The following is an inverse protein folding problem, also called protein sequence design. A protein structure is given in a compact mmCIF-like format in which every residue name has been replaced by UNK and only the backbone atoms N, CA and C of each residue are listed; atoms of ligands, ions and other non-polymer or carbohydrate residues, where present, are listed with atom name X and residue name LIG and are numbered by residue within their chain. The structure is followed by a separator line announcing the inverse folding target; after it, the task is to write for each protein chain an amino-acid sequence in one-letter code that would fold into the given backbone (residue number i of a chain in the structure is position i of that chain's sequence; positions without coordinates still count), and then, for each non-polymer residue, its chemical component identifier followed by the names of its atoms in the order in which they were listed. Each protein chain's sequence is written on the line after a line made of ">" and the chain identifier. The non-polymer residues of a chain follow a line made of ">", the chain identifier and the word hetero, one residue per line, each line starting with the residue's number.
data_IF_464653175648
#
_entry.id   IF_464653175648
#
_cell.length_a   1.000
_cell.length_b   1.000
_cell.length_c   1.000
_cell.angle_alpha   90.00
_cell.angle_beta   90.00
_cell.angle_gamma   90.00
#
_symmetry.space_group_name_H-M   'P 1'
#
loop_
_entity.id
_entity.type
_entity.pdbx_description
1 polymer ?
#
# COMPACT_ATOMS: atom_id res chain seq x y z
N UNK A 1 52.52 43.24 25.26
CA UNK A 1 51.38 43.51 23.79
C UNK A 1 50.08 43.30 23.58
N UNK A 2 49.34 44.32 22.95
CA UNK A 2 48.23 44.53 23.71
C UNK A 2 47.57 45.13 22.08
N UNK A 3 46.30 44.38 21.07
CA UNK A 3 45.67 44.32 20.09
C UNK A 3 44.11 44.42 20.23
N UNK A 4 43.85 45.17 20.32
CA UNK A 4 42.01 45.20 20.37
C UNK A 4 41.37 45.34 18.68
N UNK A 5 40.39 44.65 18.81
CA UNK A 5 39.12 45.07 18.17
C UNK A 5 38.76 45.60 16.91
N UNK A 6 38.21 44.74 15.88
CA UNK A 6 37.36 45.69 14.83
C UNK A 6 36.02 44.48 14.74
N UNK A 7 34.77 44.86 15.55
CA UNK A 7 33.47 45.17 15.08
C UNK A 7 33.17 45.63 13.84
N UNK A 8 32.89 44.72 12.93
CA UNK A 8 32.45 45.13 11.73
C UNK A 8 31.15 45.18 12.30
N UNK A 9 30.58 46.79 11.89
CA UNK A 9 29.34 47.52 11.32
C UNK A 9 28.56 46.75 10.23
N UNK A 10 27.75 45.75 10.24
CA UNK A 10 26.83 45.57 8.98
C UNK A 10 25.77 46.73 8.87
N UNK A 11 25.85 47.74 7.45
CA UNK A 11 25.04 48.89 7.49
C UNK A 11 23.57 48.05 7.52
N UNK A 12 22.24 49.09 8.16
CA UNK A 12 21.16 48.86 7.91
C UNK A 12 20.72 48.82 7.21
N UNK A 13 19.77 47.38 6.64
CA UNK A 13 19.34 48.10 5.05
C UNK A 13 17.76 48.72 5.36
N UNK A 14 17.77 49.81 4.53
CA UNK A 14 16.45 50.75 4.59
C UNK A 14 15.60 49.81 3.70
N UNK A 15 14.04 49.99 4.49
CA UNK A 15 12.89 49.39 3.96
C UNK A 15 12.26 50.31 3.00
N UNK A 16 12.71 49.42 1.65
CA UNK A 16 11.41 50.78 0.63
C UNK A 16 10.07 49.98 0.88
N UNK A 17 9.02 50.87 1.47
CA UNK A 17 7.73 51.31 1.16
C UNK A 17 7.22 50.51 -0.42
N UNK A 18 6.79 49.55 -0.86
CA UNK A 18 5.91 49.74 -2.18
C UNK A 18 4.18 49.48 -1.93
N UNK A 19 3.92 50.34 -2.33
CA UNK A 19 2.67 50.25 -2.08
C UNK A 19 1.51 49.59 -3.40
N UNK A 20 0.21 49.26 -2.63
CA UNK A 20 -0.23 48.49 -3.21
C UNK A 20 -1.25 48.94 -4.26
N UNK A 21 -1.22 48.22 -5.75
CA UNK A 21 -2.00 48.53 -6.74
C UNK A 21 -2.56 47.38 -7.30
N UNK A 22 -4.00 47.88 -6.47
CA UNK A 22 -5.74 46.66 -6.91
C UNK A 22 -5.58 47.24 -8.60
N UNK A 23 -5.99 46.00 -9.53
CA UNK A 23 -6.53 46.24 -10.54
C UNK A 23 -6.70 45.08 -11.46
N UNK A 24 -8.04 44.26 -11.96
CA UNK A 24 -7.62 43.77 -13.10
C UNK A 24 -8.40 42.26 -12.99
N UNK A 25 -9.52 41.66 -12.88
CA UNK A 25 -10.21 40.74 -12.94
C UNK A 25 -10.09 40.44 -14.75
N UNK A 26 -10.18 39.30 -14.89
CA UNK A 26 -10.50 38.73 -16.51
C UNK A 26 -10.34 37.12 -16.55
N UNK A 27 -11.72 37.02 -15.90
CA UNK A 27 -12.36 35.40 -16.93
C UNK A 27 -12.24 35.11 -18.02
N UNK A 28 -11.00 34.09 -18.33
CA UNK A 28 -10.90 33.73 -19.80
C UNK A 28 -10.91 32.14 -19.54
N UNK A 29 -11.83 31.24 -19.49
CA UNK A 29 -12.52 29.99 -19.90
C UNK A 29 -12.08 29.91 -21.02
N UNK A 30 -11.08 28.79 -21.14
CA UNK A 30 -10.00 28.42 -22.63
C UNK A 30 -10.59 26.73 -22.19
N UNK A 31 -11.76 26.29 -22.81
CA UNK A 31 -12.22 25.51 -22.90
C UNK A 31 -11.45 24.94 -24.04
N UNK A 32 -10.08 23.87 -23.38
CA UNK A 32 -9.40 23.39 -24.94
C UNK A 32 -9.77 22.16 -25.01
N UNK A 33 -10.87 21.38 -26.07
CA UNK A 33 -11.36 20.66 -26.12
C UNK A 33 -10.19 19.28 -26.66
N UNK A 34 -10.15 18.22 -25.43
CA UNK A 34 -9.35 17.84 -25.93
C UNK A 34 -10.13 16.59 -26.84
N UNK A 35 -9.59 16.45 -28.23
CA UNK A 35 -10.21 15.09 -28.79
C UNK A 35 -9.61 13.80 -28.46
N UNK A 36 -10.18 12.90 -27.69
CA UNK A 36 -9.51 11.94 -27.39
C UNK A 36 -9.83 10.77 -28.92
N UNK A 37 -8.82 10.44 -29.30
CA UNK A 37 -9.27 9.62 -30.49
C UNK A 37 -9.14 8.00 -29.75
N UNK A 38 -10.58 7.73 -29.64
CA UNK A 38 -10.59 6.35 -29.14
C UNK A 38 -10.70 5.45 -30.16
N UNK A 39 -9.34 5.06 -30.50
CA UNK A 39 -8.77 3.89 -31.20
C UNK A 39 -8.71 2.76 -30.43
N UNK A 40 -9.72 1.67 -29.77
CA UNK A 40 -10.01 0.98 -29.39
C UNK A 40 -9.05 -0.48 -30.29
N UNK A 41 -7.90 -1.10 -29.67
CA UNK A 41 -7.74 -2.74 -30.52
C UNK A 41 -8.92 -3.51 -29.76
N UNK A 42 -9.61 -3.86 -30.53
CA UNK A 42 -10.74 -4.70 -30.35
C UNK A 42 -9.47 -5.97 -29.45
N UNK A 43 -9.61 -6.99 -28.17
CA UNK A 43 -9.34 -8.08 -27.87
C UNK A 43 -9.71 -9.08 -28.20
N UNK A 44 -9.27 -9.59 -29.34
CA UNK A 44 -10.19 -10.91 -29.49
C UNK A 44 -10.09 -12.07 -28.67
N UNK A 45 -10.97 -12.74 -28.75
CA UNK A 45 -10.79 -13.74 -27.76
C UNK A 45 -10.73 -14.91 -28.25
N UNK A 46 -9.16 -15.38 -28.65
CA UNK A 46 -8.69 -16.86 -28.66
C UNK A 46 -9.20 -17.51 -26.98
N UNK A 47 -10.29 -18.11 -27.25
CA UNK A 47 -10.72 -19.30 -26.45
C UNK A 47 -9.58 -20.65 -27.17
N UNK A 48 -8.33 -20.41 -25.70
CA UNK A 48 -7.69 -21.44 -26.22
C UNK A 48 -8.55 -22.74 -24.98
N UNK A 49 -8.50 -23.82 -25.58
CA UNK A 49 -8.68 -25.04 -25.29
C UNK A 49 -7.95 -25.62 -23.86
N UNK A 50 -8.53 -26.16 -23.15
CA UNK A 50 -8.33 -26.99 -22.30
C UNK A 50 -7.15 -28.01 -22.34
N UNK A 51 -5.88 -28.10 -21.98
CA UNK A 51 -5.15 -29.11 -22.59
C UNK A 51 -5.55 -30.41 -21.13
N UNK A 52 -6.43 -31.28 -21.31
CA UNK A 52 -6.96 -32.34 -21.45
C UNK A 52 -5.61 -33.23 -20.76
N UNK A 53 -4.90 -32.88 -19.43
CA UNK A 53 -3.90 -33.65 -19.55
C UNK A 53 -4.73 -35.46 -19.13
N UNK A 54 -4.04 -36.60 -20.15
CA UNK A 54 -4.54 -37.79 -20.56
C UNK A 54 -4.27 -38.50 -19.39
N UNK A 55 -4.95 -39.11 -18.77
CA UNK A 55 -4.39 -39.92 -17.36
C UNK A 55 -3.79 -41.53 -18.20
N UNK A 56 -2.64 -41.20 -18.65
CA UNK A 56 -1.86 -42.64 -18.93
C UNK A 56 -1.23 -43.14 -17.38
N UNK A 57 -1.82 -43.32 -16.49
CA UNK A 57 -1.66 -44.49 -15.76
C UNK A 57 -2.80 -45.77 -16.34
N UNK A 58 -2.11 -46.60 -17.20
CA UNK A 58 -2.05 -47.75 -17.61
C UNK A 58 -1.50 -48.28 -16.61
N UNK A 59 -1.39 -49.39 -15.89
CA UNK A 59 -0.55 -50.45 -14.88
C UNK A 59 -0.96 -50.74 -14.11
N UNK A 60 -2.13 -51.01 -13.56
CA UNK A 60 -2.76 -51.60 -12.36
C UNK A 60 -3.41 -53.00 -12.89
N UNK A 61 -2.99 -53.78 -13.03
CA UNK A 61 -3.47 -55.21 -12.98
C UNK A 61 -4.05 -55.40 -11.73
N UNK A 62 -5.83 -55.58 -11.88
CA UNK A 62 -6.92 -56.05 -10.73
C UNK A 62 -6.29 -57.32 -10.45
N UNK A 63 -5.97 -58.26 -9.45
CA UNK A 63 -6.24 -59.39 -9.49
C UNK A 63 -7.74 -59.69 -8.67
N UNK A 64 -8.53 -60.77 -8.74
CA UNK A 64 -9.69 -61.07 -8.57
C UNK A 64 -9.77 -61.23 -6.91
N UNK A 65 -10.83 -60.28 -6.44
CA UNK A 65 -11.38 -61.00 -4.83
C UNK A 65 -11.59 -61.77 -4.91
N UNK A 66 -10.69 -63.15 -3.53
CA UNK A 66 -11.47 -63.78 -2.52
C UNK A 66 -10.78 -63.75 -1.57
N UNK A 67 -11.52 -63.66 -0.33
CA UNK A 67 -10.82 -63.75 1.15
C UNK A 67 -11.74 -63.54 2.20
N UNK A 68 -12.27 -64.11 2.90
CA UNK A 68 -13.17 -64.43 3.45
C UNK A 68 -13.09 -63.84 4.73
N UNK A 69 -14.19 -63.46 5.39
CA UNK A 69 -14.35 -62.87 6.79
C UNK A 69 -13.93 -63.29 7.70
N UNK A 70 -12.49 -62.67 8.83
CA UNK A 70 -12.55 -62.74 10.06
C UNK A 70 -11.91 -62.05 10.72
N UNK A 71 -12.60 -61.97 11.84
CA UNK A 71 -11.88 -61.06 12.98
C UNK A 71 -11.90 -59.54 12.94
N UNK A 72 -12.27 -58.70 14.08
CA UNK A 72 -12.25 -58.17 15.34
C UNK A 72 -10.42 -57.79 15.90
N UNK A 73 -10.23 -56.69 15.75
CA UNK A 73 -8.56 -56.14 15.89
C UNK A 73 -8.69 -54.93 16.18
N UNK A 74 -9.39 -54.43 17.48
CA UNK A 74 -9.56 -53.17 17.62
C UNK A 74 -9.13 -51.65 16.97
N UNK A 75 -10.00 -51.03 17.11
CA UNK A 75 -9.46 -49.71 16.60
C UNK A 75 -8.86 -49.07 17.38
N UNK A 76 -7.07 -49.39 17.56
CA UNK A 76 -6.21 -48.34 18.56
C UNK A 76 -6.49 -46.84 17.61
N UNK A 77 -6.95 -45.64 18.37
CA UNK A 77 -7.33 -44.94 18.05
C UNK A 77 -4.91 -44.42 17.30
N UNK A 78 -4.52 -44.63 16.18
CA UNK A 78 -3.43 -44.31 16.01
C UNK A 78 -3.60 -42.60 16.20
N UNK A 79 -2.53 -41.79 16.77
CA UNK A 79 -2.58 -40.96 17.07
C UNK A 79 -2.23 -40.12 15.69
N UNK A 80 -2.95 -38.80 15.85
CA UNK A 80 -3.18 -38.05 14.18
C UNK A 80 -1.49 -37.86 13.67
N UNK A 81 -1.12 -38.29 12.38
CA UNK A 81 0.03 -38.28 11.77
C UNK A 81 0.45 -36.76 11.88
N UNK A 82 1.73 -36.53 12.21
CA UNK A 82 1.99 -35.31 12.50
C UNK A 82 1.65 -34.88 10.81
N UNK A 83 0.88 -33.58 10.45
CA UNK A 83 0.47 -32.97 8.93
C UNK A 83 2.40 -32.41 9.07
N UNK A 84 2.83 -32.99 8.05
CA UNK A 84 3.72 -31.38 7.69
C UNK A 84 3.28 -30.06 7.24
N UNK A 85 3.62 -29.37 8.16
CA UNK A 85 3.42 -27.85 8.43
C UNK A 85 4.42 -27.29 7.42
N UNK A 86 3.47 -26.83 6.11
CA UNK A 86 3.83 -26.76 5.45
C UNK A 86 4.74 -25.13 5.51
N UNK A 87 5.93 -24.74 4.86
CA UNK A 87 6.75 -23.57 5.45
C UNK A 87 5.82 -22.27 4.39
N UNK A 88 5.89 -21.45 5.34
CA UNK A 88 4.77 -20.29 4.77
C UNK A 88 5.46 -20.12 3.16
N UNK A 89 4.16 -19.19 2.59
CA UNK A 89 4.13 -18.89 0.87
C UNK A 89 5.26 -17.49 1.69
N UNK A 90 6.54 -17.31 0.88
CA UNK A 90 7.58 -15.94 0.98
C UNK A 90 7.13 -15.44 -0.57
N UNK A 91 6.19 -15.43 -1.28
CA UNK A 91 6.18 -14.82 -2.48
C UNK A 91 5.46 -13.16 -2.14
N UNK A 92 5.48 -12.54 -3.26
CA UNK A 92 5.09 -10.90 -3.25
C UNK A 92 3.53 -11.00 -3.02
N UNK A 93 2.92 -11.82 -2.35
CA UNK A 93 1.62 -12.18 -2.27
C UNK A 93 1.59 -12.04 -0.64
N UNK A 94 2.19 -12.82 0.53
CA UNK A 94 2.11 -12.73 1.21
C UNK A 94 1.44 -11.69 2.31
N UNK A 95 2.04 -10.77 2.14
CA UNK A 95 1.22 -9.48 2.80
C UNK A 95 0.09 -8.96 2.25
N UNK A 96 -0.60 -9.26 1.20
CA UNK A 96 -1.46 -8.69 0.19
C UNK A 96 -2.57 -9.88 0.70
N UNK A 97 -2.64 -11.32 1.33
CA UNK A 97 -3.79 -12.15 1.56
C UNK A 97 -3.91 -12.30 2.63
N UNK A 98 -5.08 -12.82 2.77
CA UNK A 98 -6.38 -12.84 3.83
C UNK A 98 -7.48 -13.93 3.60
N UNK A 99 -6.69 -14.61 4.73
CA UNK A 99 -7.46 -16.16 4.62
C UNK A 99 -9.14 -16.07 4.81
N UNK A 100 -10.57 -16.15 4.66
CA UNK A 100 -11.79 -16.14 4.48
C UNK A 100 -11.89 -17.21 6.05
N UNK A 101 -12.33 -16.00 6.89
CA UNK A 101 -13.22 -17.48 8.24
C UNK A 101 -13.89 -17.25 8.59
N UNK A 102 -14.91 -17.77 8.90
CA UNK A 102 -16.46 -17.99 9.10
C UNK A 102 -17.20 -17.42 8.18
N UNK A 103 -16.62 -17.55 6.96
CA UNK A 103 -18.17 -16.91 5.41
C UNK A 103 -18.08 -15.63 5.06
N UNK A 104 -17.38 -14.81 6.35
CA UNK A 104 -17.41 -13.19 6.45
C UNK A 104 -16.40 -13.09 5.30
N UNK A 105 -16.81 -12.97 4.03
CA UNK A 105 -16.41 -12.49 2.92
C UNK A 105 -15.91 -10.52 2.84
N UNK A 106 -16.83 -9.71 3.43
CA UNK A 106 -17.15 -8.89 3.36
C UNK A 106 -16.25 -7.99 4.13
N UNK A 107 -16.03 -8.92 5.50
CA UNK A 107 -15.07 -8.62 6.86
C UNK A 107 -13.72 -8.60 6.45
N UNK A 108 -13.11 -9.95 5.21
CA UNK A 108 -12.20 -10.34 4.90
C UNK A 108 -11.26 -9.28 3.79
N UNK A 109 -12.71 -8.36 2.75
CA UNK A 109 -12.12 -7.33 2.18
C UNK A 109 -11.87 -6.12 2.86
N UNK A 110 -12.76 -5.74 3.80
CA UNK A 110 -12.16 -4.23 4.80
C UNK A 110 -10.82 -4.55 5.44
N UNK A 111 -10.58 -5.66 6.25
CA UNK A 111 -9.66 -6.38 6.16
C UNK A 111 -8.51 -6.29 5.71
N UNK A 112 -8.28 -6.90 3.64
CA UNK A 112 -7.68 -6.60 3.40
C UNK A 112 -7.23 -5.16 2.52
N UNK A 113 -8.33 -4.09 2.56
CA UNK A 113 -8.58 -2.82 2.47
C UNK A 113 -7.30 -2.51 2.99
N UNK A 114 -7.30 -2.58 4.42
CA UNK A 114 -6.90 -2.31 5.69
C UNK A 114 -5.05 -2.31 5.23
N UNK A 115 -4.89 -3.39 5.47
CA UNK A 115 -3.52 -4.31 4.73
C UNK A 115 -3.10 -3.23 4.03
N UNK A 116 -4.18 -3.28 2.65
CA UNK A 116 -3.50 -2.33 1.42
C UNK A 116 -3.15 -1.04 2.07
N UNK A 117 -3.63 -0.17 2.66
CA UNK A 117 -3.37 1.05 2.72
C UNK A 117 -2.41 1.26 3.69
N UNK A 118 -1.97 0.18 4.82
CA UNK A 118 -1.10 0.53 6.06
C UNK A 118 0.35 0.43 5.00
N UNK A 119 0.42 -0.60 4.51
CA UNK A 119 1.05 -0.61 2.99
C UNK A 119 1.76 0.33 2.18
N UNK A 120 0.17 1.69 2.02
CA UNK A 120 0.92 1.77 1.07
C UNK A 120 0.95 1.88 -0.74
N UNK A 121 0.42 0.31 -0.92
CA UNK A 121 0.51 0.20 -1.99
C UNK A 121 -0.22 0.87 -3.45
N UNK A 122 -1.21 1.28 -3.43
CA UNK A 122 -2.11 2.38 -3.71
C UNK A 122 -1.43 3.71 -4.47
N UNK A 123 -0.75 4.25 -3.46
CA UNK A 123 0.22 5.18 -3.65
C UNK A 123 1.14 5.04 -4.14
N UNK A 124 2.15 3.91 -3.56
CA UNK A 124 3.34 3.75 -4.80
C UNK A 124 3.20 3.17 -5.94
N UNK A 125 1.71 3.09 -6.57
CA UNK A 125 1.79 2.44 -7.98
C UNK A 125 1.19 3.67 -8.40
N UNK A 126 0.63 4.73 -7.66
CA UNK A 126 0.38 6.13 -8.60
C UNK A 126 1.87 7.11 -8.52
N UNK A 127 2.64 6.47 -8.14
CA UNK A 127 4.10 7.03 -7.61
C UNK A 127 5.14 6.60 -8.99
N UNK A 128 5.03 5.40 -9.03
CA UNK A 128 5.53 3.96 -9.83
C UNK A 128 5.15 4.69 -11.26
N UNK A 129 3.84 5.13 -11.67
CA UNK A 129 3.27 5.01 -12.98
C UNK A 129 4.45 5.99 -13.75
N UNK A 130 5.17 7.11 -13.20
CA UNK A 130 6.11 7.92 -14.23
C UNK A 130 7.32 8.24 -13.45
N UNK A 131 8.28 8.21 -14.29
CA UNK A 131 9.57 8.58 -13.32
C UNK A 131 9.22 10.21 -13.21
N UNK A 132 9.87 10.07 -11.47
CA UNK A 132 10.29 11.54 -10.96
C UNK A 132 11.54 11.63 -11.22
N UNK A 133 11.96 12.93 -11.10
CA UNK A 133 13.55 12.86 -11.48
C UNK A 133 13.64 13.07 -9.91
N UNK A 134 15.00 12.95 -9.77
CA UNK A 134 15.80 12.44 -8.30
C UNK A 134 15.76 13.98 -7.73
N UNK A 135 16.17 15.07 -8.36
CA UNK A 135 15.59 16.41 -7.35
C UNK A 135 14.15 16.98 -6.83
N UNK A 136 13.11 16.83 -7.78
CA UNK A 136 11.75 16.49 -7.71
C UNK A 136 11.44 16.02 -6.41
N UNK A 137 11.98 14.35 -6.35
CA UNK A 137 11.99 13.31 -5.51
C UNK A 137 12.24 13.94 -4.54
N UNK A 138 13.37 14.61 -3.85
CA UNK A 138 14.15 14.91 -2.88
C UNK A 138 12.86 16.36 -2.06
N UNK A 139 12.56 16.87 -3.11
CA UNK A 139 11.89 18.42 -2.84
C UNK A 139 10.69 17.84 -2.24
N UNK A 140 10.16 16.66 -2.62
CA UNK A 140 8.74 16.06 -2.14
C UNK A 140 8.39 15.51 -1.38
N UNK A 141 9.59 14.70 -0.80
CA UNK A 141 10.13 14.22 0.63
C UNK A 141 10.37 14.98 1.84
N UNK A 142 10.91 15.93 1.36
CA UNK A 142 11.04 17.08 2.58
C UNK A 142 9.99 17.36 2.77
N UNK A 143 8.90 18.33 1.81
CA UNK A 143 7.62 18.52 2.36
C UNK A 143 7.01 17.58 2.71
N UNK A 144 6.63 16.57 2.47
CA UNK A 144 5.86 15.60 3.16
C UNK A 144 6.37 15.62 4.58
N UNK A 145 7.34 15.06 4.98
CA UNK A 145 8.13 15.05 5.86
C UNK A 145 7.75 16.35 6.78
N UNK A 146 8.35 17.33 6.37
CA UNK A 146 7.57 18.44 7.32
C UNK A 146 6.65 18.54 7.27
N UNK A 147 5.25 19.06 6.68
CA UNK A 147 3.85 18.65 6.64
C UNK A 147 3.49 17.29 7.73
N UNK A 148 4.04 16.30 7.65
CA UNK A 148 3.73 14.95 8.76
C UNK A 148 4.34 15.62 10.15
N UNK A 149 5.37 16.20 10.32
CA UNK A 149 6.01 16.23 11.35
C UNK A 149 4.96 17.30 12.15
N UNK A 150 5.16 18.31 11.21
CA UNK A 150 4.31 19.71 11.85
C UNK A 150 2.57 19.33 12.33
N UNK A 151 2.32 18.53 11.67
CA UNK A 151 0.78 18.07 11.69
C UNK A 151 1.12 17.17 13.44
N UNK A 152 2.14 16.65 13.59
CA UNK A 152 2.32 15.72 14.53
C UNK A 152 2.07 16.74 15.92
N UNK A 153 3.12 17.39 15.63
CA UNK A 153 3.33 18.56 16.81
C UNK A 153 2.28 19.23 17.12
N UNK A 154 1.66 19.79 16.20
CA UNK A 154 0.18 20.44 16.62
C UNK A 154 -0.76 19.78 17.18
N UNK A 155 -0.80 18.60 16.47
CA UNK A 155 -2.13 17.65 17.71
C UNK A 155 -1.47 17.53 18.83
N UNK A 156 -0.15 17.44 19.13
CA UNK A 156 0.12 16.96 20.46
C UNK A 156 0.47 18.02 21.71
N UNK A 157 0.66 19.66 20.72
CA UNK A 157 0.23 20.64 21.09
C UNK A 157 -1.44 20.60 22.10
N UNK A 158 -2.07 20.66 20.62
CA UNK A 158 -3.95 20.66 21.22
C UNK A 158 -4.23 19.63 22.15
N UNK A 159 -4.15 18.35 21.91
CA UNK A 159 -3.94 17.81 23.01
C UNK A 159 -3.79 17.90 24.58
N UNK A 160 -2.24 18.52 24.64
CA UNK A 160 -1.81 19.08 25.73
C UNK A 160 -2.48 20.01 26.48
N UNK A 161 -3.61 21.03 25.77
CA UNK A 161 -3.86 22.38 26.08
C UNK A 161 -5.61 21.39 26.70
N UNK A 162 -5.63 20.65 25.63
CA UNK A 162 -7.29 19.67 25.98
C UNK A 162 -7.01 18.68 27.80
N UNK A 163 -6.11 18.58 27.98
CA UNK A 163 -5.67 18.05 28.96
C UNK A 163 -5.12 19.08 30.33
N UNK A 164 -4.58 20.04 30.00
CA UNK A 164 -4.96 21.26 31.23
C UNK A 164 -6.25 21.65 31.36
N UNK A 165 -7.03 21.73 30.23
CA UNK A 165 -8.57 22.08 30.86
C UNK A 165 -9.42 21.10 31.06
N UNK A 166 -9.12 20.05 30.82
CA UNK A 166 -9.07 19.17 31.75
C UNK A 166 -9.28 18.78 32.92
N UNK A 167 -7.86 19.25 33.59
CA UNK A 167 -7.24 19.17 35.17
C UNK A 167 -7.83 20.50 35.50
N UNK A 168 -8.38 21.91 34.84
CA UNK A 168 -8.93 22.81 35.05
C UNK A 168 -8.32 23.48 35.18
N UNK A 169 -6.88 23.99 34.66
CA UNK A 169 -5.63 25.07 34.44
C UNK A 169 -6.26 25.65 33.26
#
# INVERSE_FOLDING_TARGET
>A
MNLPLRRLFLPLRLAHQASPTALGAKLGHSAARALISTSCPARQNVLTESPEISNSAAWISNPPSNAPDSNQSSSGSLPPLPTPKLPPRLNSTAGRSIAVRGGDVAGAFMQLKRICTENLIARDSNIQRFYERPGLKKKRIRRERFRRRFKESFKQMVNTVLEMKRQGI
#
